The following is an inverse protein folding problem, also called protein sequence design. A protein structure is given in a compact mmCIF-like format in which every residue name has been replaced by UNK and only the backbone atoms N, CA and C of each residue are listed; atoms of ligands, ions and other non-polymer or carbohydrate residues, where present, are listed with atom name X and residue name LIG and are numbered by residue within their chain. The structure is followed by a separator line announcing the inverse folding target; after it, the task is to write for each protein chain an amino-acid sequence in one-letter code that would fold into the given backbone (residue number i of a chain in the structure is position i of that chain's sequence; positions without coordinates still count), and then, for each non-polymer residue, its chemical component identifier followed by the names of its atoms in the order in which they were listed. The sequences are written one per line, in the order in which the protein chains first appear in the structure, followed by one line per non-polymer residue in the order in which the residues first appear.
data_IF_446316804949
#
_entry.id   IF_446316804949
#
_cell.length_a   1.000
_cell.length_b   1.000
_cell.length_c   1.000
_cell.angle_alpha   90.00
_cell.angle_beta   90.00
_cell.angle_gamma   90.00
#
_symmetry.space_group_name_H-M   'P 1'
#
loop_
_entity.id
_entity.type
_entity.pdbx_description
1 polymer ?
#
# COMPACT_ATOMS: atom_id res chain seq x y z
N UNK A 1 -7.75 -0.81 -16.90
CA UNK A 1 -7.08 -0.98 -18.66
C UNK A 1 -7.28 -1.87 -19.04
N UNK A 2 -6.27 -3.22 -18.71
CA UNK A 2 -6.05 -4.18 -19.38
C UNK A 2 -7.37 -4.97 -19.71
N UNK A 3 -8.32 -4.96 -18.78
CA UNK A 3 -9.50 -5.93 -18.90
C UNK A 3 -10.26 -5.00 -20.25
N UNK A 4 -10.60 -4.28 -20.42
CA UNK A 4 -10.83 -3.16 -21.03
C UNK A 4 -10.54 -3.56 -22.56
N UNK A 5 -9.53 -3.16 -22.76
CA UNK A 5 -8.49 -3.73 -24.03
C UNK A 5 -8.96 -5.07 -24.34
N UNK A 6 -8.87 -6.09 -23.82
CA UNK A 6 -9.15 -7.65 -23.66
C UNK A 6 -10.50 -7.84 -24.55
N UNK A 7 -11.46 -6.78 -24.12
CA UNK A 7 -12.82 -7.02 -24.38
C UNK A 7 -13.23 -6.70 -25.61
N UNK A 8 -12.43 -5.62 -25.91
CA UNK A 8 -12.45 -5.16 -27.44
C UNK A 8 -11.60 -5.50 -28.48
N UNK A 9 -10.30 -6.45 -28.11
CA UNK A 9 -9.50 -6.97 -28.77
C UNK A 9 -8.10 -6.19 -29.41
N UNK A 10 -7.85 -5.04 -28.53
CA UNK A 10 -7.27 -3.66 -28.53
C UNK A 10 -5.81 -4.53 -28.76
N UNK A 11 -4.97 -4.08 -29.39
CA UNK A 11 -3.44 -4.41 -28.51
C UNK A 11 -2.95 -3.17 -27.94
N UNK A 12 -2.13 -3.55 -26.94
CA UNK A 12 -1.91 -2.70 -25.81
C UNK A 12 -0.41 -2.82 -26.02
N UNK A 13 0.81 -1.61 -25.96
CA UNK A 13 2.10 -1.54 -26.02
C UNK A 13 2.68 -1.82 -24.62
N UNK A 14 3.96 -2.31 -24.02
CA UNK A 14 4.14 -3.19 -23.19
C UNK A 14 4.45 -1.50 -22.20
N UNK A 15 4.27 -0.38 -22.10
CA UNK A 15 4.24 0.88 -21.69
C UNK A 15 2.77 1.26 -21.87
N UNK A 16 1.62 0.66 -21.46
CA UNK A 16 0.36 0.98 -20.97
C UNK A 16 -0.22 0.65 -19.98
N UNK A 17 -0.57 0.68 -18.87
CA UNK A 17 -1.44 0.15 -17.85
C UNK A 17 -1.07 -0.67 -17.55
N UNK A 18 0.76 -0.16 -16.85
CA UNK A 18 1.77 -1.23 -16.18
C UNK A 18 1.46 -1.92 -15.20
N UNK A 19 0.41 -1.24 -14.65
CA UNK A 19 -0.06 -2.44 -13.10
C UNK A 19 -1.74 -2.59 -13.64
N UNK A 20 -2.10 -2.77 -14.45
CA UNK A 20 -3.50 -3.39 -15.24
C UNK A 20 -3.28 -4.86 -15.38
N UNK A 21 -3.92 -5.53 -14.68
CA UNK A 21 -4.05 -7.06 -14.78
C UNK A 21 -5.42 -7.01 -15.29
N UNK A 22 -5.87 -8.25 -16.53
CA UNK A 22 -6.87 -8.49 -17.01
C UNK A 22 -7.92 -9.12 -15.48
N UNK A 23 -9.16 -8.80 -15.33
CA UNK A 23 -9.59 -9.97 -14.67
C UNK A 23 -10.95 -9.99 -16.00
N UNK A 24 -10.86 -10.08 -16.93
CA UNK A 24 -11.98 -11.01 -18.06
C UNK A 24 -12.16 -12.43 -17.68
N UNK A 25 -10.85 -13.17 -17.81
CA UNK A 25 -10.76 -14.04 -17.62
C UNK A 25 -11.71 -14.81 -15.92
N UNK A 26 -11.84 -14.15 -15.26
CA UNK A 26 -12.37 -14.32 -14.18
C UNK A 26 -13.92 -14.06 -14.30
N UNK A 27 -14.20 -12.63 -14.89
CA UNK A 27 -15.70 -12.54 -15.44
C UNK A 27 -16.51 -13.74 -16.72
N UNK A 28 -15.68 -14.50 -16.84
CA UNK A 28 -16.02 -15.46 -17.96
C UNK A 28 -16.32 -16.85 -17.35
N UNK A 29 -15.83 -17.04 -16.34
CA UNK A 29 -15.79 -18.53 -15.61
C UNK A 29 -14.29 -19.10 -15.76
N UNK A 30 -13.29 -18.78 -16.84
CA UNK A 30 -12.16 -19.16 -16.93
C UNK A 30 -10.81 -19.08 -16.23
N UNK A 31 -11.29 -18.00 -14.80
CA UNK A 31 -9.61 -18.29 -13.90
C UNK A 31 -10.06 -19.28 -13.42
N UNK A 32 -8.75 -20.50 -13.68
CA UNK A 32 -8.39 -21.12 -12.55
C UNK A 32 -7.28 -21.31 -11.60
N UNK A 33 -6.77 -19.61 -11.48
CA UNK A 33 -5.87 -19.22 -10.99
C UNK A 33 -5.85 -17.86 -10.69
N UNK A 34 -5.37 -17.40 -9.84
CA UNK A 34 -5.06 -16.03 -9.35
C UNK A 34 -4.36 -14.95 -10.38
N UNK A 35 -5.28 -13.64 -10.62
CA UNK A 35 -5.10 -13.46 -11.87
C UNK A 35 -3.89 -12.57 -11.52
N UNK A 36 -3.62 -11.71 -10.20
CA UNK A 36 -2.83 -11.06 -9.45
C UNK A 36 -1.90 -11.53 -8.94
N UNK A 37 -0.31 -11.20 -7.91
CA UNK A 37 0.45 -12.01 -6.77
C UNK A 37 -0.19 -11.46 -6.04
N UNK A 38 -0.13 -9.62 -6.15
CA UNK A 38 -0.05 -8.76 -4.68
C UNK A 38 -0.83 -7.66 -5.00
N UNK A 39 -1.87 -6.96 -4.20
CA UNK A 39 -2.13 -5.46 -4.35
C UNK A 39 -1.52 -4.86 -3.75
N UNK A 40 -1.03 -3.55 -4.34
CA UNK A 40 -0.85 -2.01 -3.74
C UNK A 40 -1.85 -1.14 -3.23
N UNK A 41 -2.35 -0.94 -1.91
CA UNK A 41 -2.54 0.17 -1.63
C UNK A 41 -1.39 1.71 -1.09
N UNK A 42 -2.36 2.86 -1.23
CA UNK A 42 -1.73 3.85 -0.29
C UNK A 42 -2.95 4.76 0.13
N UNK A 43 -2.54 5.31 1.41
CA UNK A 43 -3.47 5.95 2.04
C UNK A 43 -3.08 7.60 1.42
N UNK A 44 -3.83 8.24 2.08
CA UNK A 44 -4.29 9.91 1.22
C UNK A 44 -2.56 10.39 1.76
N UNK A 45 -1.83 10.08 2.40
CA UNK A 45 -0.43 10.72 2.85
C UNK A 45 0.58 10.45 2.10
N UNK A 46 0.26 9.32 1.31
CA UNK A 46 1.20 8.19 0.31
C UNK A 46 1.94 7.45 1.13
N UNK A 47 1.34 6.84 2.29
CA UNK A 47 1.93 5.25 3.06
C UNK A 47 1.22 4.12 2.39
N UNK A 48 2.62 3.57 1.66
CA UNK A 48 2.23 2.52 0.85
C UNK A 48 1.39 1.62 1.96
N UNK A 49 0.72 0.48 1.10
CA UNK A 49 0.84 -0.68 1.59
C UNK A 49 0.07 -1.88 0.65
N UNK A 50 0.94 -3.12 0.83
CA UNK A 50 0.80 -4.28 0.27
C UNK A 50 0.07 -5.38 0.47
N UNK A 51 -0.97 -6.30 -0.33
CA UNK A 51 -1.86 -7.20 0.12
C UNK A 51 -1.17 -8.74 -0.77
N UNK A 52 -0.95 -9.67 0.10
CA UNK A 52 -0.43 -10.62 -0.74
C UNK A 52 -1.20 -11.95 0.08
N UNK A 53 -2.02 -12.62 -1.21
CA UNK A 53 -3.24 -13.25 -0.12
C UNK A 53 -3.64 -12.97 1.06
N UNK A 54 -3.55 -13.53 2.41
CA UNK A 54 -4.06 -13.17 3.41
C UNK A 54 -2.91 -12.77 4.22
N UNK A 55 -2.36 -11.99 4.06
CA UNK A 55 -1.08 -10.90 4.43
C UNK A 55 -1.46 -9.57 4.21
N UNK A 56 -1.41 -8.67 4.74
CA UNK A 56 -1.37 -7.06 4.82
C UNK A 56 -0.12 -6.41 5.29
N UNK A 57 1.03 -5.83 4.78
CA UNK A 57 1.86 -5.16 5.41
C UNK A 57 1.62 -3.60 4.53
N UNK A 58 1.90 -2.80 6.06
CA UNK A 58 1.37 -1.28 6.09
C UNK A 58 3.00 -0.81 6.48
N UNK A 59 3.34 0.07 5.79
CA UNK A 59 4.74 0.75 5.63
C UNK A 59 4.54 2.21 6.39
N UNK A 60 3.65 2.38 6.96
CA UNK A 60 3.09 3.23 7.88
C UNK A 60 2.98 2.95 10.04
N UNK A 61 2.74 3.64 10.20
CA UNK A 61 2.29 4.08 11.97
C UNK A 61 0.55 4.33 12.11
N UNK A 62 -0.01 3.73 12.58
CA UNK A 62 -1.44 4.49 12.66
C UNK A 62 -2.00 4.27 11.35
N UNK A 63 -3.08 5.02 11.48
CA UNK A 63 -3.97 4.72 10.57
C UNK A 63 -3.28 5.54 8.93
N UNK A 64 -2.04 5.76 8.19
CA UNK A 64 -1.75 6.86 7.86
C UNK A 64 -2.30 7.78 6.91
N UNK A 65 -3.52 8.25 7.92
CA UNK A 65 -4.45 8.98 6.87
C UNK A 65 -5.15 10.09 8.08
N UNK A 66 -6.75 9.56 7.73
CA UNK A 66 -7.52 10.73 8.98
C UNK A 66 -8.35 9.58 10.03
N UNK A 67 -7.97 8.68 10.11
CA UNK A 67 -8.72 7.76 11.14
C UNK A 67 -7.96 7.39 12.39
N UNK A 68 -8.26 6.98 13.68
CA UNK A 68 -7.59 7.19 14.73
C UNK A 68 -6.43 5.83 14.51
N UNK A 69 -5.40 5.71 15.04
CA UNK A 69 -4.34 6.74 15.35
C UNK A 69 -4.11 7.45 14.33
N UNK A 70 -4.27 9.21 14.46
CA UNK A 70 -3.92 9.70 13.01
C UNK A 70 -2.66 10.89 13.24
N UNK A 71 -2.04 10.60 12.11
CA UNK A 71 -0.85 11.27 11.61
C UNK A 71 -1.04 12.94 11.94
N UNK A 72 -0.05 13.56 12.68
CA UNK A 72 -0.22 14.63 12.77
C UNK A 72 -1.20 15.43 13.86
N UNK A 73 -2.64 14.11 14.76
CA UNK A 73 -2.89 14.87 15.69
C UNK A 73 -2.93 13.96 17.08
N UNK A 74 -2.71 12.44 16.79
CA UNK A 74 -2.08 11.73 17.87
C UNK A 74 -0.73 11.18 17.75
N UNK A 75 -0.18 10.89 19.28
CA UNK A 75 1.13 10.52 19.27
C UNK A 75 1.59 9.76 18.23
N UNK A 76 2.60 9.40 17.48
CA UNK A 76 2.68 8.03 16.84
C UNK A 76 4.21 7.72 16.94
N UNK A 77 5.18 8.55 18.10
CA UNK A 77 6.28 8.37 18.20
C UNK A 77 6.78 6.79 18.66
N UNK A 78 5.94 6.27 19.92
CA UNK A 78 6.20 5.25 20.57
C UNK A 78 5.58 3.90 19.17
N UNK A 79 4.59 4.04 18.34
CA UNK A 79 3.99 2.90 17.38
C UNK A 79 4.99 2.36 16.19
N UNK A 80 4.84 1.17 16.26
CA UNK A 80 5.51 0.67 15.27
C UNK A 80 5.63 1.35 13.47
N UNK A 81 6.66 1.39 13.08
CA UNK A 81 7.15 1.80 11.95
C UNK A 81 6.42 1.13 10.74
N UNK A 82 5.70 -0.08 10.66
CA UNK A 82 5.19 -0.71 9.89
C UNK A 82 4.63 -1.88 10.71
N UNK A 83 3.08 -2.33 9.70
CA UNK A 83 2.26 -3.11 10.94
C UNK A 83 1.96 -4.37 9.78
N UNK A 84 1.73 -5.47 10.33
CA UNK A 84 1.42 -6.68 9.36
C UNK A 84 0.20 -7.19 9.98
N UNK A 85 -0.96 -7.53 9.36
CA UNK A 85 -2.25 -8.25 9.97
C UNK A 85 -2.45 -9.45 8.99
N UNK A 86 -2.67 -10.20 9.59
CA UNK A 86 -3.50 -11.68 8.63
C UNK A 86 -4.80 -11.84 8.43
N UNK A 87 -5.30 -11.26 7.66
CA UNK A 87 -6.41 -11.00 7.32
C UNK A 87 -7.39 -12.52 6.90
N UNK A 88 -6.74 -13.51 7.24
CA UNK A 88 -7.81 -14.76 7.61
C UNK A 88 -8.12 -14.91 8.80
N UNK A 89 -7.15 -14.41 9.98
CA UNK A 89 -7.42 -14.33 11.10
C UNK A 89 -8.00 -13.08 11.81
N UNK A 90 -7.93 -11.80 11.14
CA UNK A 90 -8.18 -10.69 11.66
C UNK A 90 -8.36 -9.72 10.36
N UNK A 91 -9.88 -9.95 9.77
CA UNK A 91 -10.14 -9.03 8.81
C UNK A 91 -10.14 -7.56 9.28
N UNK A 92 -10.33 -7.55 10.44
CA UNK A 92 -10.49 -5.89 11.29
C UNK A 92 -8.95 -5.04 11.50
N UNK A 93 -7.90 -5.81 10.85
CA UNK A 93 -6.76 -4.79 11.19
C UNK A 93 -6.83 -4.84 12.48
N UNK A 94 -6.57 -5.31 13.87
CA UNK A 94 -6.73 -5.41 15.47
C UNK A 94 -5.38 -5.42 15.89
N UNK A 95 -4.80 -6.53 15.11
CA UNK A 95 -3.37 -6.93 16.07
C UNK A 95 -2.47 -6.89 14.71
N UNK A 96 -1.41 -5.71 15.14
CA UNK A 96 -0.12 -5.93 14.78
C UNK A 96 0.34 -7.52 15.34
N UNK A 97 0.85 -8.19 14.24
CA UNK A 97 1.77 -9.42 13.84
C UNK A 97 2.95 -9.08 13.52
N UNK A 98 3.58 -8.05 13.22
CA UNK A 98 4.68 -7.67 12.56
C UNK A 98 6.26 -8.21 13.19
N UNK A 99 6.60 -8.30 14.67
CA UNK A 99 6.83 -8.48 15.40
C UNK A 99 7.71 -10.15 15.63
N UNK A 100 6.11 -11.31 15.50
CA UNK A 100 6.12 -12.25 15.22
C UNK A 100 6.23 -13.21 13.90
N UNK A 101 6.45 -11.97 12.55
CA UNK A 101 6.50 -12.45 11.12
C UNK A 101 7.49 -11.50 10.47
N UNK A 102 8.52 -11.76 11.01
CA UNK A 102 9.83 -10.87 10.45
C UNK A 102 10.05 -11.11 9.01
N UNK A 103 10.18 -12.25 8.46
CA UNK A 103 10.06 -13.05 7.50
C UNK A 103 9.22 -12.75 6.42
N UNK A 104 7.53 -12.75 7.15
CA UNK A 104 7.00 -12.13 5.90
C UNK A 104 7.13 -10.19 5.69
N UNK A 105 6.87 -10.08 6.69
CA UNK A 105 7.84 -8.37 6.82
C UNK A 105 8.66 -8.16 5.48
N UNK A 106 10.02 -8.87 5.70
CA UNK A 106 10.82 -8.51 4.41
C UNK A 106 10.41 -9.21 2.88
N UNK A 107 9.48 -10.43 2.97
CA UNK A 107 9.15 -11.00 1.85
C UNK A 107 8.44 -9.78 0.96
N UNK A 108 6.71 -9.29 1.79
CA UNK A 108 6.48 -8.22 1.11
C UNK A 108 6.70 -7.17 0.72
N UNK A 109 7.71 -6.48 1.93
CA UNK A 109 8.42 -5.08 1.72
C UNK A 109 9.45 -5.08 0.38
N UNK A 110 9.98 -6.53 0.21
CA UNK A 110 11.36 -6.63 -0.84
C UNK A 110 10.17 -7.07 -2.28
N UNK A 111 9.07 -7.38 -2.28
CA UNK A 111 8.14 -7.12 -3.50
C UNK A 111 7.59 -5.78 -3.65
N UNK A 112 7.45 -4.94 -3.07
CA UNK A 112 6.59 -3.65 -3.09
C UNK A 112 8.04 -3.00 -3.71
N UNK A 113 9.19 -3.16 -2.96
CA UNK A 113 10.16 -2.70 -3.33
C UNK A 113 10.66 -2.58 -4.92
N UNK A 114 10.26 -4.19 -5.41
CA UNK A 114 10.78 -4.92 -6.88
C UNK A 114 10.12 -3.58 -7.76
N UNK A 115 8.33 -3.68 -7.20
CA UNK A 115 7.83 -2.56 -8.23
C UNK A 115 8.25 -1.63 -8.22
N UNK A 116 7.93 -0.89 -6.97
CA UNK A 116 8.60 0.38 -7.11
C UNK A 116 10.05 0.47 -8.06
N UNK A 117 10.95 -0.34 -8.23
CA UNK A 117 12.43 -0.31 -8.97
C UNK A 117 12.05 -0.73 -10.48
N UNK A 118 10.98 -1.47 -11.06
CA UNK A 118 9.94 -1.58 -12.25
C UNK A 118 9.40 -0.56 -12.56
N UNK A 119 9.15 0.12 -11.96
CA UNK A 119 8.12 0.82 -12.27
C UNK A 119 6.69 0.26 -12.80
N UNK A 120 6.44 -0.96 -12.25
CA UNK A 120 5.42 -1.74 -12.54
C UNK A 120 5.03 -2.99 -11.94
N UNK A 121 3.72 -3.09 -11.64
CA UNK A 121 3.89 -4.59 -10.79
C UNK A 121 3.17 -5.44 -11.98
N UNK A 122 3.23 -5.80 -12.90
CA UNK A 122 3.16 -6.59 -14.40
C UNK A 122 4.65 -7.34 -14.43
N UNK A 123 3.97 -8.28 -15.29
CA UNK A 123 5.75 -8.69 -16.56
C UNK A 123 5.84 -8.07 -17.48
N UNK A 124 7.00 -7.60 -17.61
CA UNK A 124 7.41 -6.61 -19.14
C UNK A 124 8.83 -5.70 -18.92
N UNK A 125 8.96 -5.00 -19.75
CA UNK A 125 10.20 -3.99 -19.60
C UNK A 125 10.12 -3.31 -18.05
N UNK A 126 11.26 -2.72 -17.43
CA UNK A 126 11.05 -1.79 -16.45
C UNK A 126 10.90 -0.66 -16.79
N UNK A 127 10.25 0.13 -16.97
CA UNK A 127 9.53 1.94 -16.98
C UNK A 127 9.92 2.43 -15.73
N UNK A 128 10.16 3.85 -16.06
CA UNK A 128 10.37 5.10 -15.32
C UNK A 128 9.33 5.16 -14.11
N UNK A 129 9.59 5.52 -13.46
CA UNK A 129 8.93 6.23 -12.38
C UNK A 129 8.39 7.94 -12.60
N UNK A 130 7.56 8.77 -12.54
CA UNK A 130 7.38 9.81 -12.24
C UNK A 130 8.42 10.68 -11.64
N UNK A 131 8.31 10.15 -10.57
CA UNK A 131 9.26 10.64 -9.58
C UNK A 131 10.08 9.41 -8.68
N UNK A 132 10.80 9.86 -7.87
CA UNK A 132 11.66 9.06 -7.05
C UNK A 132 10.52 8.76 -6.04
N UNK A 133 10.56 7.28 -5.66
CA UNK A 133 10.20 6.36 -5.18
C UNK A 133 10.60 5.66 -3.96
N UNK A 134 10.18 6.83 -2.79
CA UNK A 134 11.04 6.03 -1.23
C UNK A 134 9.35 5.57 -0.51
N UNK A 135 9.67 3.80 -0.38
CA UNK A 135 8.23 3.39 0.04
C UNK A 135 8.13 3.24 1.43
N UNK A 136 9.01 4.28 2.02
CA UNK A 136 9.04 4.33 3.88
C UNK A 136 8.80 5.82 3.75
N UNK A 137 8.94 6.81 3.09
CA UNK A 137 8.94 8.29 3.08
C UNK A 137 8.03 8.50 4.10
N UNK A 138 6.79 8.23 3.50
CA UNK A 138 5.21 8.32 4.47
C UNK A 138 5.23 8.05 5.89
N UNK A 139 5.74 6.76 5.66
CA UNK A 139 5.40 6.48 7.17
C UNK A 139 6.39 6.91 8.42
N UNK A 140 8.43 7.22 7.91
CA UNK A 140 8.95 8.21 8.57
C UNK A 140 8.45 9.37 8.70
N UNK A 141 7.68 10.15 7.96
CA UNK A 141 7.09 11.02 8.03
C UNK A 141 6.28 11.30 8.82
N UNK A 142 5.36 10.40 9.16
CA UNK A 142 3.86 10.15 10.29
C UNK A 142 4.27 10.00 11.54
N UNK A 143 6.04 9.25 11.92
CA UNK A 143 6.73 9.48 12.95
C UNK A 143 6.96 10.62 13.60
N UNK A 144 7.49 11.31 12.79
CA UNK A 144 7.95 12.98 12.93
C UNK A 144 6.90 13.62 12.99
N UNK A 145 5.79 13.62 12.93
CA UNK A 145 4.66 14.57 12.85
C UNK A 145 4.52 14.93 14.35
N UNK A 146 5.12 16.38 14.77
CA UNK A 146 4.31 16.23 16.17
C UNK A 146 3.02 16.84 16.32
N UNK A 147 2.09 16.69 17.43
CA UNK A 147 0.91 17.14 17.86
C UNK A 147 0.77 18.91 17.64
N UNK A 148 -0.13 19.40 16.91
CA UNK A 148 0.14 21.39 16.81
C UNK A 148 0.01 21.77 18.10
N UNK A 149 0.82 22.61 18.95
CA UNK A 149 0.36 22.96 19.54
C UNK A 149 -0.74 23.99 19.43
N UNK A 150 -1.88 23.94 21.31
CA UNK A 150 -3.10 24.29 21.17
C UNK A 150 -2.99 25.97 20.99
N UNK A 151 -2.99 26.24 20.01
CA UNK A 151 -3.50 28.15 20.28
C UNK A 151 -4.62 28.36 21.40
N UNK A 152 -3.41 29.50 22.54
CA UNK A 152 -5.00 29.41 23.70
C UNK A 152 -6.12 30.48 22.72
N UNK A 153 -7.58 29.69 22.83
CA UNK A 153 -8.37 31.41 22.28
C UNK A 153 -7.82 32.39 23.37
N UNK A 154 -7.50 33.52 22.33
CA UNK A 154 -7.55 35.15 22.81
C UNK A 154 -8.87 35.44 23.23
N UNK A 155 -8.67 35.63 24.69
CA UNK A 155 -9.89 36.26 25.69
C UNK A 155 -10.27 37.40 25.18
N UNK A 156 -11.36 37.35 24.16
CA UNK A 156 -12.26 38.51 24.53
C UNK A 156 -12.39 39.50 25.91
N UNK A 157 -11.88 40.73 25.34
CA UNK A 157 -12.24 41.62 26.17
C UNK A 157 -13.35 42.50 26.28
#
# INVERSE_FOLDING_TARGET
FATGAGMVGAKVPDDAGEDSVSILPAMEGQADTRLREAAVHHSIRGAFSIRKDHWKLELCPGSGGWSFPKPGKDDLSDLPAIQLYDLKADIGEQKNVQADHPEVVRELTALLQSYADRGRSTPGKPQPNTGEVDIFKAGKSAQSLKKPARKNPKKKS
#
